data_IF_511815207598
#
_entry.id   IF_511815207598
#
_cell.length_a   1.000
_cell.length_b   1.000
_cell.length_c   1.000
_cell.angle_alpha   90.00
_cell.angle_beta   90.00
_cell.angle_gamma   90.00
#
_symmetry.space_group_name_H-M   'P 1'
#
loop_
_entity.id
_entity.type
_entity.pdbx_description
1 polymer ?
#
# COMPACT_ATOMS: atom_id res chain seq x y z
N UNK A 1 15.11 19.68 36.59
CA UNK A 1 14.10 18.70 36.55
C UNK A 1 13.28 18.74 35.16
N UNK A 2 13.94 18.94 34.12
CA UNK A 2 13.59 18.94 33.04
C UNK A 2 12.23 17.97 32.30
N UNK A 3 11.20 18.82 32.12
CA UNK A 3 9.53 17.34 31.83
C UNK A 3 9.78 17.52 30.43
N UNK A 4 10.39 16.70 29.72
CA UNK A 4 10.29 16.47 28.29
C UNK A 4 8.89 15.98 27.74
N UNK A 5 8.30 16.52 27.51
CA UNK A 5 7.26 16.27 26.67
C UNK A 5 7.35 15.54 25.26
N UNK A 6 6.75 14.13 25.30
CA UNK A 6 7.52 13.44 24.49
C UNK A 6 6.69 13.24 23.38
N UNK A 7 6.65 13.34 21.89
CA UNK A 7 5.69 13.72 21.09
C UNK A 7 5.51 12.70 20.03
N UNK A 8 4.49 11.60 21.46
CA UNK A 8 3.93 9.97 20.66
C UNK A 8 2.63 10.10 19.90
N UNK A 9 2.08 11.49 20.43
CA UNK A 9 0.70 11.71 19.84
C UNK A 9 0.13 11.89 18.14
N UNK A 10 1.06 12.30 17.59
CA UNK A 10 0.79 12.41 16.26
C UNK A 10 0.39 11.37 15.71
N UNK A 11 1.83 10.42 15.07
CA UNK A 11 1.36 9.05 15.18
C UNK A 11 0.13 8.17 15.17
N UNK A 12 -0.16 7.91 16.30
CA UNK A 12 -1.41 7.49 16.90
C UNK A 12 -2.56 7.84 16.50
N UNK A 13 -2.00 9.07 16.38
CA UNK A 13 -4.10 10.19 15.19
C UNK A 13 -3.45 9.46 13.93
N UNK A 14 -2.46 9.51 13.07
CA UNK A 14 -2.49 8.94 11.54
C UNK A 14 -3.35 7.67 11.84
N UNK A 15 -2.46 6.63 12.46
CA UNK A 15 -2.52 5.10 12.20
C UNK A 15 -4.11 5.37 12.71
N UNK A 16 -4.67 5.62 13.98
CA UNK A 16 -6.34 5.67 14.23
C UNK A 16 -7.21 6.48 13.10
N UNK A 17 -6.61 7.52 12.34
CA UNK A 17 -7.20 7.85 11.62
C UNK A 17 -7.54 6.74 10.05
N UNK A 18 -6.41 6.43 9.75
CA UNK A 18 -6.67 5.40 9.16
C UNK A 18 -7.10 3.84 9.40
N UNK A 19 -7.10 3.66 10.38
CA UNK A 19 -8.18 2.38 11.22
C UNK A 19 -9.31 2.94 10.70
N UNK A 20 -9.59 4.20 11.18
CA UNK A 20 -10.83 4.54 11.39
C UNK A 20 -11.77 4.94 9.79
N UNK A 21 -10.68 5.15 9.16
CA UNK A 21 -11.08 5.86 7.69
C UNK A 21 -11.67 3.72 7.06
N UNK A 22 -10.41 3.41 7.77
CA UNK A 22 -10.99 2.26 6.79
C UNK A 22 -13.07 1.47 7.64
N UNK A 23 -12.72 1.51 9.07
CA UNK A 23 -13.96 1.32 9.35
C UNK A 23 -15.20 1.97 8.57
N UNK A 24 -14.76 3.63 8.47
CA UNK A 24 -15.99 3.73 8.32
C UNK A 24 -16.36 3.83 6.66
N UNK A 25 -14.99 3.36 5.97
CA UNK A 25 -14.99 2.73 4.20
C UNK A 25 -16.07 1.50 4.52
N UNK A 26 -15.90 0.62 5.79
CA UNK A 26 -16.72 -0.44 5.94
C UNK A 26 -17.86 -0.43 6.12
N UNK A 27 -18.08 0.78 7.34
CA UNK A 27 -19.39 0.35 7.80
C UNK A 27 -20.30 1.68 6.82
N UNK A 28 -19.45 2.40 5.78
CA UNK A 28 -20.79 2.99 4.50
C UNK A 28 -20.80 2.37 3.56
N UNK A 29 -20.13 0.98 3.18
CA UNK A 29 -20.12 -0.22 2.61
C UNK A 29 -21.59 -0.91 2.97
N UNK A 30 -21.66 -1.41 3.96
CA UNK A 30 -22.36 -2.37 4.85
C UNK A 30 -23.43 -1.17 4.70
N UNK A 31 -23.64 -0.37 5.15
CA UNK A 31 -24.99 0.59 5.28
C UNK A 31 -25.45 1.17 4.40
N UNK A 32 -24.68 1.50 3.09
CA UNK A 32 -24.97 1.45 1.81
C UNK A 32 -25.49 0.43 1.01
N UNK A 33 -25.00 -0.93 1.09
CA UNK A 33 -25.81 -2.19 1.00
C UNK A 33 -26.70 -2.55 1.38
N UNK A 34 -27.38 -1.62 2.95
CA UNK A 34 -28.50 -2.26 3.85
C UNK A 34 -29.59 -1.17 3.29
N UNK A 35 -29.40 0.01 2.99
CA UNK A 35 -30.57 1.10 2.89
C UNK A 35 -30.52 1.00 1.10
N UNK A 36 -29.79 0.33 0.49
CA UNK A 36 -29.67 0.61 -1.08
C UNK A 36 -30.76 -0.39 -1.46
N UNK A 37 -30.84 -1.64 -0.84
CA UNK A 37 -31.59 -2.42 -0.53
C UNK A 37 -33.29 -2.49 -0.73
N UNK A 38 -33.22 -1.17 0.09
CA UNK A 38 -34.85 -0.71 0.27
C UNK A 38 -35.29 0.46 -0.51
N UNK A 39 -34.37 1.33 -1.17
CA UNK A 39 -34.33 2.49 -2.07
C UNK A 39 -34.46 2.33 -3.28
N UNK A 40 -34.16 0.89 -4.01
CA UNK A 40 -33.92 0.61 -5.52
C UNK A 40 -32.63 1.39 -6.14
N UNK A 41 -31.66 2.40 -4.83
CA UNK A 41 -30.58 3.10 -5.62
C UNK A 41 -29.62 1.90 -5.89
N UNK A 42 -29.88 0.57 -5.87
CA UNK A 42 -28.84 -0.95 -6.32
C UNK A 42 -29.37 -0.79 -7.40
N UNK A 43 -30.34 -0.83 -8.01
CA UNK A 43 -30.95 -1.23 -9.34
C UNK A 43 -30.18 -0.62 -10.37
N UNK A 44 -29.21 -0.84 -10.97
CA UNK A 44 -28.91 -0.01 -12.17
C UNK A 44 -29.11 -1.07 -13.05
N UNK A 45 -30.04 -1.39 -14.53
CA UNK A 45 -29.07 -2.21 -14.95
C UNK A 45 -27.81 -1.88 -16.17
N UNK A 46 -26.81 -2.23 -16.16
CA UNK A 46 -25.78 -1.90 -17.08
C UNK A 46 -26.29 -2.15 -18.05
N UNK A 47 -25.69 -0.96 -19.22
CA UNK A 47 -25.90 -1.21 -20.95
C UNK A 47 -24.63 -2.58 -21.18
N UNK A 48 -25.03 -3.35 -22.36
CA UNK A 48 -24.65 -4.47 -22.48
C UNK A 48 -23.16 -4.53 -22.81
N UNK A 49 -22.80 -3.21 -23.28
CA UNK A 49 -20.87 -2.96 -23.71
C UNK A 49 -20.40 -2.84 -21.93
N UNK A 50 -21.02 -2.12 -20.58
CA UNK A 50 -20.54 -2.02 -19.50
C UNK A 50 -20.47 -3.69 -18.80
N UNK A 51 -21.45 -4.17 -18.92
CA UNK A 51 -21.63 -5.68 -19.26
C UNK A 51 -20.15 -6.33 -19.48
N UNK A 52 -20.14 -6.88 -20.46
CA UNK A 52 -19.12 -7.48 -21.05
C UNK A 52 -17.67 -6.61 -20.60
N UNK A 53 -17.72 -5.16 -20.79
CA UNK A 53 -16.68 -4.52 -20.04
C UNK A 53 -16.22 -4.87 -19.04
N UNK A 54 -16.92 -4.89 -17.81
CA UNK A 54 -17.13 -4.98 -16.43
C UNK A 54 -16.39 -6.68 -16.35
N UNK A 55 -17.27 -7.47 -16.39
CA UNK A 55 -16.93 -8.71 -16.55
C UNK A 55 -15.43 -9.35 -16.90
N UNK A 56 -15.04 -8.68 -18.31
CA UNK A 56 -13.58 -8.91 -18.67
C UNK A 56 -12.56 -7.79 -17.59
N UNK A 57 -13.01 -7.08 -17.00
CA UNK A 57 -12.06 -5.91 -16.13
C UNK A 57 -11.78 -6.60 -14.53
N UNK A 58 -13.25 -7.60 -14.58
CA UNK A 58 -13.07 -8.24 -12.98
C UNK A 58 -12.21 -9.73 -13.29
N UNK A 59 -12.45 -10.17 -14.36
CA UNK A 59 -11.42 -11.55 -14.55
C UNK A 59 -10.11 -11.03 -14.46
N UNK A 60 -9.73 -9.24 -15.04
CA UNK A 60 -8.29 -9.35 -15.20
C UNK A 60 -7.33 -9.02 -14.36
N UNK A 61 -8.22 -8.03 -13.32
CA UNK A 61 -7.94 -7.62 -11.80
C UNK A 61 -7.78 -8.78 -11.16
N UNK A 62 -8.39 -9.87 -11.10
CA UNK A 62 -8.54 -10.86 -10.22
C UNK A 62 -7.53 -11.78 -10.60
N UNK A 63 -7.31 -12.20 -11.70
CA UNK A 63 -6.59 -12.53 -12.12
C UNK A 63 -4.86 -11.78 -12.11
N UNK A 64 -4.56 -10.86 -12.25
CA UNK A 64 -3.40 -10.05 -11.75
C UNK A 64 -3.05 -10.40 -10.33
N UNK A 65 -4.24 -10.39 -9.81
CA UNK A 65 -3.97 -10.27 -7.92
C UNK A 65 -3.88 -11.61 -7.80
N UNK A 66 -4.10 -13.11 -8.45
CA UNK A 66 -3.73 -14.08 -8.75
C UNK A 66 -2.62 -14.00 -8.56
N UNK A 67 -1.53 -13.46 -9.44
CA UNK A 67 -0.82 -13.79 -10.14
C UNK A 67 0.41 -12.98 -9.41
N UNK A 68 0.14 -11.81 -9.04
CA UNK A 68 0.96 -11.29 -8.21
C UNK A 68 0.88 -12.02 -6.51
N UNK A 69 0.17 -12.80 -6.19
CA UNK A 69 0.39 -13.46 -5.18
C UNK A 69 1.17 -14.64 -5.11
N UNK A 70 0.79 -15.10 -6.24
CA UNK A 70 1.67 -16.51 -6.55
C UNK A 70 3.07 -16.38 -6.77
N UNK A 71 3.76 -14.92 -7.43
CA UNK A 71 5.11 -14.42 -7.62
C UNK A 71 5.47 -14.32 -6.37
N UNK A 72 4.71 -13.04 -5.74
CA UNK A 72 4.83 -12.64 -4.20
C UNK A 72 5.52 -13.56 -2.92
N UNK A 73 4.85 -15.17 -3.21
CA UNK A 73 4.66 -16.14 -2.26
C UNK A 73 6.21 -16.90 -3.00
N UNK A 74 6.56 -17.55 -4.25
CA UNK A 74 7.47 -18.21 -4.91
C UNK A 74 8.63 -17.21 -5.09
N UNK A 75 8.44 -16.14 -4.52
CA UNK A 75 10.14 -15.33 -4.57
C UNK A 75 10.60 -15.58 -3.20
N UNK A 76 10.21 -15.97 -2.40
CA UNK A 76 10.31 -16.50 -1.19
C UNK A 76 10.58 -14.61 -0.33
N UNK A 77 9.74 -13.98 -0.79
CA UNK A 77 10.02 -12.77 0.01
C UNK A 77 9.61 -12.33 1.16
N UNK A 78 8.32 -13.11 1.56
CA UNK A 78 8.10 -13.27 2.87
C UNK A 78 9.01 -13.99 3.90
N UNK A 79 9.49 -14.94 3.10
CA UNK A 79 10.48 -15.90 3.95
C UNK A 79 11.67 -14.53 4.41
N UNK A 80 12.17 -13.83 3.16
CA UNK A 80 13.11 -12.69 3.95
C UNK A 80 12.99 -11.67 4.44
N UNK A 81 11.42 -11.24 4.75
CA UNK A 81 10.95 -10.43 5.71
C UNK A 81 10.82 -10.42 7.09
N UNK A 82 10.55 -11.87 7.45
CA UNK A 82 10.78 -12.41 8.90
C UNK A 82 11.97 -12.43 9.55
N UNK A 83 13.57 -12.44 8.53
CA UNK A 83 14.27 -12.88 9.47
C UNK A 83 14.94 -11.54 9.52
N UNK A 84 13.90 -10.02 9.11
CA UNK A 84 15.04 -8.92 9.14
C UNK A 84 14.83 -8.27 10.59
N UNK A 85 16.36 -7.54 11.04
CA UNK A 85 16.75 -6.92 11.99
C UNK A 85 15.35 -5.92 12.11
N UNK A 86 14.78 -5.30 11.78
CA UNK A 86 13.96 -4.24 11.19
C UNK A 86 13.09 -4.30 12.62
N UNK A 87 12.72 -5.74 12.68
CA UNK A 87 11.57 -6.15 13.24
C UNK A 87 11.91 -6.20 14.69
N UNK A 88 13.20 -6.10 14.94
CA UNK A 88 13.42 -5.39 16.86
C UNK A 88 13.24 -4.04 16.72
N UNK A 89 13.27 -3.16 15.75
CA UNK A 89 13.35 -1.74 15.85
C UNK A 89 12.28 -1.12 16.32
N UNK A 90 12.25 -0.40 17.41
CA UNK A 90 10.87 0.50 17.63
C UNK A 90 10.38 1.12 16.36
N UNK A 91 8.65 1.71 16.17
CA UNK A 91 8.14 1.84 15.27
C UNK A 91 8.31 3.18 14.80
N UNK A 92 8.94 4.10 15.85
CA UNK A 92 9.43 5.62 15.38
C UNK A 92 11.01 5.42 15.17
N UNK A 93 11.72 4.31 15.43
CA UNK A 93 13.05 4.33 14.74
C UNK A 93 12.70 3.78 13.45
N UNK A 94 12.12 2.87 12.41
CA UNK A 94 11.52 2.72 11.33
C UNK A 94 11.18 4.27 10.79
N UNK A 95 10.46 4.45 11.33
CA UNK A 95 9.64 6.11 10.60
C UNK A 95 10.80 6.98 10.42
N UNK A 96 11.71 6.99 11.53
CA UNK A 96 12.65 8.00 11.06
C UNK A 96 14.22 7.57 10.53
N UNK A 97 14.37 6.31 10.31
CA UNK A 97 14.88 5.96 9.18
C UNK A 97 14.31 6.28 7.69
N UNK A 98 12.63 5.44 7.72
CA UNK A 98 11.69 5.88 6.25
C UNK A 98 12.50 7.58 5.80
N UNK A 99 12.44 7.94 6.71
CA UNK A 99 12.45 9.56 7.11
C UNK A 99 13.66 10.46 6.73
N UNK A 100 14.86 9.58 6.77
CA UNK A 100 16.14 10.04 6.12
C UNK A 100 16.19 9.17 5.11
N UNK A 101 16.12 7.95 4.63
CA UNK A 101 16.18 7.95 2.93
C UNK A 101 15.19 8.58 2.13
N UNK A 102 13.83 9.00 2.57
CA UNK A 102 12.76 10.22 2.04
C UNK A 102 13.77 11.41 1.76
N UNK A 103 14.47 11.84 2.42
CA UNK A 103 15.01 12.89 2.83
C UNK A 103 16.41 13.04 2.08
N UNK A 104 17.63 12.19 1.32
CA UNK A 104 18.72 11.70 0.94
C UNK A 104 19.48 12.16 1.92
N UNK A 105 19.25 12.37 3.17
CA UNK A 105 20.05 12.82 4.11
C UNK A 105 20.05 12.16 5.37
N UNK A 106 21.35 10.94 5.23
CA UNK A 106 21.32 10.48 5.91
C UNK A 106 22.18 11.40 7.78
N UNK A 107 21.46 10.73 8.55
CA UNK A 107 22.48 11.93 9.93
C UNK A 107 24.28 10.89 9.68
N UNK A 108 24.61 11.59 10.15
CA UNK A 108 26.12 11.08 10.69
C UNK A 108 26.78 9.73 11.85
N UNK A 109 25.61 9.97 12.14
CA UNK A 109 25.45 9.04 13.34
C UNK A 109 24.47 7.20 13.05
N UNK A 110 23.93 7.47 11.72
CA UNK A 110 23.08 6.97 11.02
C UNK A 110 23.59 5.13 10.81
N UNK A 111 23.21 4.07 11.61
CA UNK A 111 24.20 2.91 10.50
C UNK A 111 23.46 2.86 8.92
N UNK A 112 24.65 2.61 8.57
CA UNK A 112 23.85 2.65 6.98
C UNK A 112 23.85 1.21 6.58
N UNK A 113 23.69 0.13 7.64
CA UNK A 113 23.26 -1.27 6.58
C UNK A 113 21.57 -0.79 6.94
N UNK A 114 21.68 0.08 8.47
CA UNK A 114 19.93 -0.12 8.64
C UNK A 114 18.97 0.71 7.77
N UNK A 115 19.79 1.46 7.34
CA UNK A 115 19.34 2.38 6.00
C UNK A 115 19.05 1.79 4.71
N UNK A 116 20.50 1.18 4.59
CA UNK A 116 20.65 -0.17 3.45
C UNK A 116 19.25 -1.12 3.19
N UNK A 117 19.28 -1.98 4.47
CA UNK A 117 17.88 -2.61 4.94
C UNK A 117 16.48 -1.80 4.50
N UNK A 118 16.43 -0.65 5.13
CA UNK A 118 14.57 0.05 5.00
C UNK A 118 14.86 0.34 3.46
N UNK A 119 16.12 0.92 3.25
CA UNK A 119 15.73 1.29 1.21
C UNK A 119 15.20 -0.06 0.64
N UNK A 120 16.02 -1.42 0.85
CA UNK A 120 15.48 -3.18 0.45
C UNK A 120 13.98 -2.86 0.59
N UNK A 121 14.13 -2.67 1.64
CA UNK A 121 12.25 -2.91 2.73
C UNK A 121 10.97 -2.17 1.59
N UNK A 122 11.51 -0.75 1.43
CA UNK A 122 11.07 0.32 0.90
C UNK A 122 10.71 0.05 -0.54
N UNK A 123 11.86 -0.66 -1.58
CA UNK A 123 11.91 -1.45 -2.95
C UNK A 123 10.77 -2.43 -2.85
N UNK A 124 10.81 -3.49 -1.89
CA UNK A 124 10.12 -4.62 -1.86
C UNK A 124 8.96 -3.80 -1.48
N UNK A 125 8.39 -2.91 -0.88
CA UNK A 125 6.67 -2.58 -0.74
C UNK A 125 6.31 -2.15 -1.56
N UNK A 126 7.29 -1.48 -2.76
CA UNK A 126 6.20 -1.00 -4.19
C UNK A 126 5.46 -2.22 -4.86
N UNK A 127 6.13 -3.66 -4.60
CA UNK A 127 5.50 -4.62 -5.22
C UNK A 127 4.11 -5.21 -4.96
N UNK A 128 4.05 -4.86 -3.46
CA UNK A 128 2.16 -4.96 -2.91
C UNK A 128 1.58 -4.14 -3.48
N UNK A 129 2.15 -3.23 -4.12
CA UNK A 129 1.69 -1.91 -5.05
C UNK A 129 0.95 -2.61 -6.21
N UNK A 130 1.48 -3.68 -6.71
CA UNK A 130 0.85 -4.33 -8.02
C UNK A 130 -0.57 -4.99 -7.34
N UNK A 131 -0.30 -5.30 -5.99
CA UNK A 131 -1.71 -6.08 -5.86
C UNK A 131 -2.63 -5.21 -6.09
N UNK A 132 -2.63 -3.71 -5.33
CA UNK A 132 -3.23 -2.88 -4.88
C UNK A 132 -4.08 -2.33 -6.49
N UNK A 133 -3.10 -2.19 -7.72
CA UNK A 133 -3.95 -2.06 -8.82
C UNK A 133 -4.66 -3.43 -9.12
N UNK A 134 -4.83 -4.65 -9.35
CA UNK A 134 -5.29 -5.98 -9.78
C UNK A 134 -6.83 -5.47 -8.90
N UNK A 135 -6.69 -4.87 -7.54
CA UNK A 135 -7.65 -4.89 -6.94
C UNK A 135 -8.53 -3.43 -7.52
N UNK A 136 -7.75 -2.04 -8.01
CA UNK A 136 -8.50 -1.26 -8.48
C UNK A 136 -9.49 -1.45 -9.60
N UNK A 137 -8.59 -2.34 -10.65
CA UNK A 137 -9.10 -3.23 -11.51
C UNK A 137 -10.23 -3.73 -11.19
N UNK A 138 -10.39 -4.89 -10.26
CA UNK A 138 -11.31 -5.28 -10.18
C UNK A 138 -12.08 -4.74 -9.66
N UNK A 139 -12.35 -3.69 -8.62
CA UNK A 139 -13.49 -2.76 -8.34
C UNK A 139 -13.92 -2.36 -9.38
N UNK A 140 -13.13 -1.59 -10.31
CA UNK A 140 -13.66 -1.17 -11.81
C UNK A 140 -14.54 -1.77 -12.26
N UNK A 141 -14.46 -3.06 -12.56
CA UNK A 141 -15.35 -4.12 -12.56
C UNK A 141 -16.51 -4.24 -12.19
N UNK A 142 -16.67 -4.44 -11.08
CA UNK A 142 -17.60 -4.13 -10.30
C UNK A 142 -18.74 -3.42 -10.50
N UNK A 143 -18.01 -2.26 -10.29
CA UNK A 143 -19.10 -0.49 -10.75
C UNK A 143 -19.35 -0.99 -12.04
N UNK A 144 -18.58 -1.57 -12.99
CA UNK A 144 -19.56 -1.13 -14.06
C UNK A 144 -20.94 -1.97 -14.22
N UNK A 145 -20.67 -3.35 -13.93
CA UNK A 145 -21.36 -4.56 -13.35
C UNK A 145 -22.64 -4.00 -12.85
N UNK A 146 -22.69 -2.94 -12.05
CA UNK A 146 -23.47 -2.93 -11.14
C UNK A 146 -24.24 -1.06 -11.34
N UNK A 147 -23.83 -0.44 -12.05
CA UNK A 147 -23.89 0.88 -12.81
C UNK A 147 -24.84 1.60 -11.92
N UNK A 148 -24.30 1.73 -11.26
CA UNK A 148 -24.68 2.30 -9.97
C UNK A 148 -24.40 3.88 -9.49
N UNK A 149 -25.09 4.86 -9.11
CA UNK A 149 -23.99 6.25 -8.64
C UNK A 149 -23.32 5.98 -7.33
N UNK A 150 -24.01 4.74 -6.56
CA UNK A 150 -23.05 4.45 -4.98
C UNK A 150 -21.70 3.78 -5.12
N UNK A 151 -21.93 2.88 -6.73
CA UNK A 151 -20.37 2.38 -6.81
C UNK A 151 -19.93 2.92 -7.16
N UNK A 152 -19.87 3.83 -8.37
CA UNK A 152 -18.99 4.67 -8.90
C UNK A 152 -18.63 5.53 -7.87
N UNK A 153 -19.45 6.46 -6.56
CA UNK A 153 -18.65 7.51 -5.91
C UNK A 153 -17.42 6.47 -4.82
N UNK A 154 -17.64 5.37 -4.81
CA UNK A 154 -17.31 4.20 -4.21
C UNK A 154 -16.02 4.26 -4.94
N UNK A 155 -16.45 3.72 -5.90
CA UNK A 155 -14.77 3.56 -6.70
C UNK A 155 -14.06 4.67 -6.89
N UNK A 156 -14.32 5.63 -7.19
CA UNK A 156 -13.88 6.94 -7.57
C UNK A 156 -12.96 7.38 -6.19
N UNK A 157 -13.47 7.36 -5.07
CA UNK A 157 -12.88 7.14 -3.54
C UNK A 157 -11.49 6.43 -3.77
N UNK A 158 -12.11 5.00 -4.24
CA UNK A 158 -11.24 3.92 -3.79
C UNK A 158 -10.25 3.77 -5.02
N UNK A 159 -10.20 4.49 -6.10
CA UNK A 159 -9.33 4.97 -7.46
C UNK A 159 -8.56 6.58 -6.86
N UNK A 160 -8.79 6.85 -6.35
CA UNK A 160 -7.94 8.05 -5.83
C UNK A 160 -6.91 7.80 -5.02
N UNK A 161 -7.52 7.02 -3.57
CA UNK A 161 -6.56 6.36 -2.62
C UNK A 161 -5.61 5.12 -3.20
N UNK A 162 -6.08 4.06 -4.00
CA UNK A 162 -5.06 3.61 -4.52
C UNK A 162 -4.21 4.32 -5.39
N UNK A 163 -4.59 4.78 -6.29
CA UNK A 163 -3.75 6.15 -7.44
C UNK A 163 -2.38 6.62 -6.37
N UNK A 164 -2.80 7.09 -5.43
CA UNK A 164 -2.26 8.11 -4.59
C UNK A 164 -1.33 6.82 -3.95
N UNK A 165 -1.63 5.65 -3.08
CA UNK A 165 -1.10 4.57 -2.45
C UNK A 165 0.40 3.96 -3.42
N UNK A 166 -0.35 4.04 -4.54
CA UNK A 166 0.65 3.25 -5.82
C UNK A 166 1.86 4.80 -6.35
N UNK A 167 1.60 6.09 -6.43
CA UNK A 167 2.48 7.00 -6.75
C UNK A 167 3.20 7.17 -5.45
N UNK A 168 3.19 7.02 -4.42
CA UNK A 168 3.62 7.74 -3.07
C UNK A 168 4.59 6.09 -3.14
N UNK A 169 4.24 4.94 -3.36
CA UNK A 169 5.26 3.80 -3.24
C UNK A 169 6.35 3.88 -4.38
N UNK A 170 5.98 4.38 -5.64
CA UNK A 170 6.65 3.87 -6.86
C UNK A 170 7.49 5.34 -6.24
N UNK A 171 7.78 6.23 -5.92
CA UNK A 171 8.09 7.78 -5.71
C UNK A 171 9.19 7.21 -4.50
N UNK A 172 8.41 6.35 -3.17
CA UNK A 172 9.62 5.78 -2.32
C UNK A 172 10.38 4.79 -2.64
N UNK A 173 10.16 4.01 -3.82
CA UNK A 173 11.36 3.20 -4.16
C UNK A 173 12.26 3.92 -5.42
N UNK A 174 11.89 4.95 -5.59
CA UNK A 174 13.04 5.69 -7.01
C UNK A 174 13.98 6.38 -5.72
N UNK A 175 13.45 6.87 -4.42
CA UNK A 175 14.42 7.64 -3.57
C UNK A 175 15.38 6.53 -2.65
N UNK A 176 14.58 5.39 -2.79
CA UNK A 176 15.29 4.25 -1.82
C UNK A 176 16.60 3.76 -3.09
N UNK A 177 16.19 3.54 -4.49
CA UNK A 177 17.30 3.06 -5.54
C UNK A 177 18.05 4.12 -5.57
N UNK A 178 17.65 5.30 -5.57
CA UNK A 178 18.97 6.57 -5.15
C UNK A 178 20.31 6.10 -4.35
N UNK A 179 19.28 6.06 -2.81
CA UNK A 179 20.04 6.16 -1.90
C UNK A 179 21.60 4.70 -1.90
N UNK A 180 20.83 3.21 -2.49
CA UNK A 180 21.30 2.41 -2.61
C UNK A 180 22.44 2.24 -3.65
N UNK A 181 22.07 3.47 -4.59
CA UNK A 181 23.47 3.83 -6.13
C UNK A 181 24.23 4.95 -5.35
N UNK A 182 24.00 5.61 -4.40
CA UNK A 182 24.81 6.37 -4.07
C UNK A 182 26.06 5.77 -2.71
N UNK A 183 25.32 4.72 -2.12
CA UNK A 183 25.98 4.36 -1.02
C UNK A 183 25.84 2.72 -1.07
N UNK A 184 26.99 2.09 -2.01
CA UNK A 184 26.66 0.66 -2.39
C UNK A 184 27.17 -0.29 -1.55
N UNK A 185 27.50 -1.24 -1.42
CA UNK A 185 27.54 -2.35 -0.48
C UNK A 185 29.97 -2.03 -0.20
N UNK A 186 30.05 -1.88 0.93
CA UNK A 186 31.38 -2.13 0.93
C UNK A 186 31.59 -3.37 0.01
N UNK A 187 33.14 -3.37 -0.88
CA UNK A 187 33.01 -4.94 -1.57
C UNK A 187 33.93 -5.87 -1.14
N UNK A 188 33.97 -5.90 0.59
CA UNK A 188 34.75 -6.75 1.21
C UNK A 188 33.66 -7.83 2.59
N UNK A 189 32.22 -7.21 2.08
CA UNK A 189 31.56 -8.54 3.11
C UNK A 189 30.98 -9.57 2.09
N UNK A 190 31.97 -10.58 1.88
CA UNK A 190 32.01 -11.84 1.79
C UNK A 190 30.58 -12.60 1.94
N UNK A 191 29.63 -12.92 1.76
CA UNK A 191 28.34 -13.43 1.99
C UNK A 191 29.24 -14.76 2.77
N UNK A 192 29.15 -14.52 3.92
CA UNK A 192 28.92 -15.60 4.91
C UNK A 192 26.90 -15.54 5.43
N UNK A 193 26.26 -15.87 4.45
CA UNK A 193 24.73 -16.32 4.91
C UNK A 193 24.57 -17.15 3.18
#
# INVERSE_FOLDING_TARGET
>A
MEMVTSPRSRSRRRLMLVVLLSVLAAAVIVGAVVVGRDTGILDGDPPAWANTLGGVLQLAGLALTIATIVWLVRSGRFRADRGSSLRRLSPSDIRSLQQQVRRGAPQDDADFGLLRATARMMINQSWYSLMLVGFVITSFGQALLKFTPLFTGLFAVLAALGVGAVAFAFHDARLAKAILRAHPAPEGQESHD
#
